data_IF_130959118450
#
_entry.id   IF_130959118450
#
_cell.length_a   1.000
_cell.length_b   1.000
_cell.length_c   1.000
_cell.angle_alpha   90.00
_cell.angle_beta   90.00
_cell.angle_gamma   90.00
#
_symmetry.space_group_name_H-M   'P 1'
#
loop_
_entity.id
_entity.type
_entity.pdbx_description
1 polymer ?
#
# COMPACT_ATOMS: atom_id res chain seq x y z
N UNK A 1 2.02 20.81 -19.24
CA UNK A 1 2.41 19.90 -19.53
C UNK A 1 2.76 19.00 -18.46
N UNK A 2 3.31 19.42 -17.81
CA UNK A 2 3.71 18.63 -16.50
C UNK A 2 2.42 18.23 -15.51
N UNK A 3 1.42 19.12 -15.92
CA UNK A 3 -0.08 19.01 -14.73
C UNK A 3 -0.92 17.82 -15.43
N UNK A 4 -0.66 17.99 -16.85
CA UNK A 4 -1.74 16.59 -17.50
C UNK A 4 -0.54 15.54 -17.51
N UNK A 5 0.77 15.52 -17.45
CA UNK A 5 1.32 14.25 -17.25
C UNK A 5 1.04 13.65 -16.17
N UNK A 6 1.12 14.31 -14.63
CA UNK A 6 1.14 13.69 -13.56
C UNK A 6 -0.12 13.67 -13.36
N UNK A 7 -1.56 14.22 -13.77
CA UNK A 7 -2.70 13.61 -13.93
C UNK A 7 -2.72 12.34 -14.10
N UNK A 8 -2.27 12.30 -15.73
CA UNK A 8 -2.30 11.01 -16.24
C UNK A 8 -1.57 9.82 -15.52
N UNK A 9 -0.24 9.89 -14.93
CA UNK A 9 0.32 9.11 -14.17
C UNK A 9 -0.59 8.36 -12.59
N UNK A 10 -1.50 9.68 -12.13
CA UNK A 10 -2.20 9.38 -11.00
C UNK A 10 -3.41 8.72 -11.62
N UNK A 11 -3.91 8.75 -12.55
CA UNK A 11 -5.47 8.30 -12.89
C UNK A 11 -5.50 6.78 -13.50
N UNK A 12 -3.62 6.32 -13.59
CA UNK A 12 -3.63 5.19 -14.23
C UNK A 12 -2.59 4.25 -13.43
N UNK A 13 -2.90 5.01 -11.87
CA UNK A 13 -2.35 4.36 -10.60
C UNK A 13 -0.81 3.92 -10.61
N UNK A 14 -0.16 4.69 -11.36
CA UNK A 14 1.22 4.61 -11.59
C UNK A 14 1.85 5.19 -10.29
N UNK A 15 1.53 6.09 -9.82
CA UNK A 15 2.05 6.32 -8.35
C UNK A 15 2.20 5.22 -7.08
N UNK A 16 0.81 4.65 -7.26
CA UNK A 16 0.33 3.71 -6.29
C UNK A 16 0.96 2.30 -6.67
N UNK A 17 1.83 2.31 -7.94
CA UNK A 17 2.75 1.03 -8.26
C UNK A 17 4.25 1.36 -7.94
N UNK A 18 4.74 2.70 -7.94
CA UNK A 18 5.25 3.31 -7.59
C UNK A 18 5.72 3.00 -6.05
N UNK A 19 5.36 3.13 -5.22
CA UNK A 19 4.34 3.14 -4.02
C UNK A 19 5.21 1.70 -3.20
N UNK A 20 4.03 0.84 -4.19
CA UNK A 20 4.31 -0.93 -3.72
C UNK A 20 5.96 -0.83 -4.12
N UNK A 21 6.30 -0.40 -5.37
CA UNK A 21 8.04 -0.92 -5.59
C UNK A 21 8.53 -0.21 -4.36
N UNK A 22 8.74 0.87 -4.36
CA UNK A 22 9.50 2.04 -3.22
C UNK A 22 9.73 1.00 -1.68
N UNK A 23 8.16 0.51 -1.91
CA UNK A 23 8.07 -0.36 -0.18
C UNK A 23 9.18 -1.68 -0.18
N UNK A 24 8.79 -1.91 -1.49
CA UNK A 24 9.24 -3.75 -1.20
C UNK A 24 10.62 -3.31 -1.75
N UNK A 25 11.30 -2.56 -2.62
CA UNK A 25 12.62 -1.86 -2.66
C UNK A 25 13.30 -1.75 -0.37
N UNK A 26 12.58 -0.78 -0.11
CA UNK A 26 13.23 -0.65 1.43
C UNK A 26 13.15 -2.07 2.00
N UNK A 27 12.35 -2.90 1.84
CA UNK A 27 12.52 -4.79 2.30
C UNK A 27 14.28 -5.72 2.19
N UNK A 28 14.41 -5.34 0.94
CA UNK A 28 15.16 -5.29 0.40
C UNK A 28 16.53 -4.59 0.32
N UNK A 29 16.44 -3.65 0.84
CA UNK A 29 17.66 -3.17 1.16
C UNK A 29 18.10 -3.41 2.53
N UNK A 30 16.53 -3.58 3.37
CA UNK A 30 17.19 -4.15 4.78
C UNK A 30 17.89 -5.89 4.80
N UNK A 31 17.69 -6.13 4.07
CA UNK A 31 18.04 -7.45 3.84
C UNK A 31 19.98 -7.60 3.07
N UNK A 32 20.18 -6.83 3.11
CA UNK A 32 21.20 -6.11 2.45
C UNK A 32 21.75 -6.89 0.97
N UNK A 33 20.57 -7.51 0.13
CA UNK A 33 20.61 -7.77 -0.86
C UNK A 33 21.19 -7.08 -2.30
N UNK A 34 21.68 -7.26 -3.25
CA UNK A 34 21.66 -6.25 -4.30
C UNK A 34 20.49 -5.95 -5.05
N UNK A 35 19.66 -4.82 -5.17
CA UNK A 35 19.08 -4.52 -6.02
C UNK A 35 18.93 -5.07 -6.76
N UNK A 36 17.44 -6.33 -6.70
CA UNK A 36 17.03 -6.94 -7.28
C UNK A 36 15.59 -6.52 -8.28
N UNK A 37 16.26 -5.37 -9.95
CA UNK A 37 15.44 -5.07 -10.31
C UNK A 37 13.92 -5.75 -10.93
N UNK A 38 13.83 -6.90 -11.15
CA UNK A 38 13.50 -7.66 -11.55
C UNK A 38 12.12 -8.05 -10.52
N UNK A 39 12.46 -8.47 -9.66
CA UNK A 39 11.53 -8.48 -8.32
C UNK A 39 10.72 -6.94 -8.16
N UNK A 40 11.61 -5.91 -7.88
CA UNK A 40 10.92 -4.59 -8.22
C UNK A 40 9.63 -4.34 -9.24
N UNK A 41 10.22 -4.61 -10.23
CA UNK A 41 9.54 -4.44 -11.50
C UNK A 41 8.38 -5.82 -11.87
N UNK A 42 8.54 -6.61 -11.36
CA UNK A 42 7.40 -7.73 -11.30
C UNK A 42 6.10 -7.00 -9.89
N UNK A 43 6.94 -6.72 -8.67
CA UNK A 43 5.67 -6.15 -7.90
C UNK A 43 5.16 -4.33 -8.70
N UNK A 44 5.25 -3.63 -9.39
CA UNK A 44 5.38 -2.71 -10.34
C UNK A 44 4.04 -3.31 -10.89
N UNK A 45 4.35 -3.92 -11.86
CA UNK A 45 3.12 -4.15 -12.88
C UNK A 45 2.41 -5.33 -12.66
N UNK A 46 2.42 -5.66 -11.01
CA UNK A 46 1.53 -6.46 -10.56
C UNK A 46 0.15 -5.62 -9.49
N UNK A 47 1.02 -4.81 -9.05
CA UNK A 47 0.41 -3.33 -8.76
C UNK A 47 -0.60 -2.66 -9.52
N UNK A 48 0.31 -2.55 -10.50
CA UNK A 48 -0.43 -1.53 -11.65
C UNK A 48 -1.51 -2.62 -12.21
N UNK A 49 -1.51 -3.44 -12.63
CA UNK A 49 -2.80 -4.51 -12.98
C UNK A 49 -3.95 -4.57 -12.03
N UNK A 50 -3.63 -4.72 -10.87
CA UNK A 50 -4.78 -5.01 -9.61
C UNK A 50 -5.39 -3.89 -9.70
N UNK A 51 -4.56 -2.43 -9.76
CA UNK A 51 -5.28 -0.84 -8.92
C UNK A 51 -6.42 -0.90 -10.61
N UNK A 52 -5.50 -1.34 -11.46
CA UNK A 52 -6.73 -0.90 -12.82
C UNK A 52 -7.74 -1.55 -13.19
N UNK A 53 -7.56 -3.31 -12.59
CA UNK A 53 -8.62 -4.23 -13.39
C UNK A 53 -9.76 -3.62 -13.07
N UNK A 54 -10.35 -3.40 -11.97
CA UNK A 54 -12.04 -3.11 -11.07
C UNK A 54 -12.02 -1.29 -11.91
N UNK A 55 -11.25 -1.23 -12.92
CA UNK A 55 -12.13 0.35 -13.49
C UNK A 55 -11.70 0.03 -15.20
N UNK A 56 -11.73 -1.69 -15.34
CA UNK A 56 -12.21 -1.83 -16.74
C UNK A 56 -13.43 -1.80 -17.24
N UNK A 57 -13.50 -1.14 -18.56
CA UNK A 57 -14.70 -0.51 -19.25
C UNK A 57 -15.60 -2.10 -19.50
N UNK A 58 -16.94 -2.53 -19.06
CA UNK A 58 -17.13 -3.92 -19.69
C UNK A 58 -17.71 -3.74 -20.94
N UNK A 59 -17.47 -2.90 -22.03
CA UNK A 59 -17.62 -2.37 -23.54
C UNK A 59 -16.44 -2.46 -24.02
N UNK A 60 -16.30 -2.56 -25.27
CA UNK A 60 -15.69 -2.01 -26.29
C UNK A 60 -16.10 -0.59 -26.37
N UNK A 61 -15.30 0.18 -27.08
CA UNK A 61 -13.78 -0.01 -27.38
C UNK A 61 -12.83 -0.06 -26.18
N UNK A 62 -11.68 -1.04 -26.31
CA UNK A 62 -10.35 -0.57 -25.95
C UNK A 62 -10.02 0.53 -25.27
N UNK A 63 -9.77 0.85 -24.06
CA UNK A 63 -9.28 2.02 -23.77
C UNK A 63 -7.69 1.71 -23.38
N UNK A 64 -7.57 3.39 -23.02
CA UNK A 64 -5.51 2.92 -22.68
C UNK A 64 -5.50 2.19 -21.27
N UNK A 65 -6.20 1.97 -20.48
CA UNK A 65 -6.25 1.97 -18.99
C UNK A 65 -6.60 0.29 -19.67
N UNK A 66 -6.92 -0.60 -20.30
CA UNK A 66 -7.23 -1.70 -20.83
C UNK A 66 -6.10 -2.24 -21.32
N UNK A 67 -5.24 -1.57 -22.13
CA UNK A 67 -4.06 -1.51 -22.77
C UNK A 67 -3.18 -1.79 -21.26
N UNK A 68 -2.85 -0.47 -20.34
CA UNK A 68 -1.89 -0.93 -19.66
C UNK A 68 -2.34 -1.67 -18.47
N UNK A 69 -3.39 -2.29 -18.15
CA UNK A 69 -4.13 -3.48 -16.98
C UNK A 69 -3.24 -4.91 -18.46
N UNK A 70 -3.63 -5.38 -19.27
CA UNK A 70 -3.90 -6.43 -20.04
C UNK A 70 -1.56 -6.20 -20.28
N UNK A 71 -1.14 -5.45 -20.87
CA UNK A 71 0.90 -5.63 -20.53
C UNK A 71 0.45 -5.55 -19.34
N UNK A 72 0.81 -5.09 -18.25
CA UNK A 72 0.71 -5.24 -17.15
C UNK A 72 1.02 -6.94 -16.44
N UNK A 73 -0.36 -7.41 -16.82
CA UNK A 73 -0.63 -9.09 -16.32
C UNK A 73 0.65 -9.59 -17.35
N UNK A 74 0.52 -9.36 -18.54
CA UNK A 74 1.04 -10.24 -19.03
C UNK A 74 2.92 -10.19 -18.96
N UNK A 75 3.25 -8.90 -18.06
CA UNK A 75 4.74 -8.58 -18.31
C UNK A 75 4.90 -9.28 -16.32
N UNK A 76 3.76 -9.57 -15.53
CA UNK A 76 3.80 -10.08 -14.64
C UNK A 76 3.80 -11.26 -14.85
N UNK A 77 3.36 -11.93 -15.44
CA UNK A 77 3.00 -13.55 -15.56
C UNK A 77 4.69 -13.68 -16.03
N UNK A 78 5.15 -12.92 -17.01
CA UNK A 78 6.74 -13.26 -17.68
C UNK A 78 7.64 -13.55 -16.25
N UNK A 79 7.60 -11.90 -15.58
CA UNK A 79 8.55 -11.84 -15.02
C UNK A 79 8.22 -13.26 -13.40
N UNK A 80 7.13 -13.66 -13.19
CA UNK A 80 7.05 -14.31 -11.87
C UNK A 80 7.67 -15.70 -12.25
N UNK A 81 7.80 -15.90 -13.35
CA UNK A 81 8.78 -17.44 -13.34
C UNK A 81 10.21 -17.23 -13.28
N UNK A 82 10.67 -16.06 -12.68
CA UNK A 82 12.34 -16.02 -11.89
C UNK A 82 12.25 -16.38 -10.57
N UNK A 83 11.47 -16.40 -9.96
CA UNK A 83 10.59 -16.84 -8.42
C UNK A 83 10.91 -18.16 -8.31
N UNK A 84 11.29 -18.41 -6.82
CA UNK A 84 11.04 -20.28 -6.41
C UNK A 84 8.92 -20.63 -6.26
N UNK A 85 8.93 -21.40 -6.03
CA UNK A 85 7.52 -22.13 -6.25
C UNK A 85 6.74 -21.09 -4.76
N UNK A 86 7.79 -20.81 -3.68
CA UNK A 86 7.37 -20.26 -2.46
C UNK A 86 6.74 -18.82 -2.81
N UNK A 87 7.49 -18.08 -3.46
CA UNK A 87 6.97 -17.01 -3.73
C UNK A 87 5.85 -16.80 -4.88
N UNK A 88 5.96 -17.62 -5.95
CA UNK A 88 5.13 -18.04 -6.78
C UNK A 88 3.62 -17.91 -6.08
N UNK A 89 3.67 -19.28 -4.94
CA UNK A 89 2.24 -19.41 -4.17
C UNK A 89 1.90 -18.28 -3.37
N UNK A 90 2.46 -17.41 -2.99
CA UNK A 90 2.45 -17.07 -1.92
C UNK A 90 1.74 -14.85 -2.79
N UNK A 91 2.41 -15.01 -3.67
CA UNK A 91 1.78 -14.08 -5.27
C UNK A 91 0.63 -14.65 -5.79
N UNK A 92 0.49 -15.85 -6.02
CA UNK A 92 -0.97 -16.06 -6.04
C UNK A 92 -1.98 -16.09 -5.19
N UNK A 93 -1.84 -16.26 -4.20
CA UNK A 93 -2.62 -16.17 -2.75
C UNK A 93 -2.98 -14.94 -2.66
N UNK A 94 -2.19 -14.24 -2.79
CA UNK A 94 -2.32 -12.52 -2.56
C UNK A 94 -3.15 -12.42 -3.89
N UNK A 95 -3.08 -12.79 -5.04
CA UNK A 95 -4.25 -12.21 -5.89
C UNK A 95 -5.64 -12.75 -6.08
N UNK A 96 -5.76 -13.77 -5.40
CA UNK A 96 -6.82 -14.64 -5.27
C UNK A 96 -7.39 -13.66 -3.99
N UNK A 97 -6.79 -13.29 -3.15
CA UNK A 97 -7.13 -12.65 -1.67
C UNK A 97 -7.75 -11.27 -2.42
N UNK A 98 -7.15 -10.65 -3.16
CA UNK A 98 -7.18 -9.36 -3.46
C UNK A 98 -8.79 -9.79 -4.67
N UNK A 99 -8.76 -10.67 -5.57
CA UNK A 99 -10.12 -11.05 -6.13
C UNK A 99 -11.07 -11.02 -5.34
N UNK A 100 -11.14 -11.87 -4.23
CA UNK A 100 -12.44 -12.14 -3.20
C UNK A 100 -12.40 -10.70 -2.60
N UNK A 101 -11.79 -9.77 -2.41
CA UNK A 101 -11.75 -8.64 -1.55
C UNK A 101 -12.71 -8.03 -2.30
N UNK A 102 -12.43 -7.99 -4.13
CA UNK A 102 -13.14 -7.16 -5.18
C UNK A 102 -14.76 -7.84 -5.52
N UNK A 103 -14.72 -9.05 -4.84
CA UNK A 103 -15.88 -9.99 -5.39
C UNK A 103 -17.33 -9.18 -4.67
N UNK A 104 -18.62 -9.29 -5.30
CA UNK A 104 -19.70 -8.83 -4.50
C UNK A 104 -20.35 -10.84 -3.95
N UNK A 105 -20.52 -10.87 -2.78
CA UNK A 105 -21.19 -12.21 -2.51
C UNK A 105 -22.61 -12.37 -2.47
N UNK A 106 -22.91 -13.48 -3.00
CA UNK A 106 -24.60 -13.83 -2.67
C UNK A 106 -24.62 -14.72 -1.72
N UNK A 107 -24.78 -14.21 -0.05
CA UNK A 107 -25.62 -15.39 0.74
C UNK A 107 -27.24 -15.32 0.94
N UNK A 108 -27.45 -16.65 0.96
CA UNK A 108 -28.84 -16.41 1.25
C UNK A 108 -29.59 -15.70 0.50
N UNK A 109 -29.50 -15.69 -1.01
CA UNK A 109 -30.40 -14.56 -1.79
C UNK A 109 -30.51 -13.06 -1.42
N UNK A 110 -29.58 -12.67 -0.31
CA UNK A 110 -28.95 -11.18 -0.60
C UNK A 110 -27.86 -10.89 -0.87
N UNK A 111 -27.63 -9.77 -2.28
CA UNK A 111 -26.27 -9.72 -2.62
C UNK A 111 -25.52 -8.98 -1.27
N UNK A 112 -24.36 -10.06 -0.58
CA UNK A 112 -23.84 -8.74 0.37
C UNK A 112 -22.57 -8.27 -0.65
N UNK A 113 -22.48 -7.17 -0.26
CA UNK A 113 -21.51 -5.91 -1.19
C UNK A 113 -20.34 -6.11 -0.86
N UNK A 114 -19.46 -7.63 -1.02
CA UNK A 114 -18.12 -7.82 -0.30
C UNK A 114 -17.20 -7.75 0.57
N UNK A 115 -16.57 -7.74 0.74
CA UNK A 115 -15.82 -7.28 2.07
C UNK A 115 -15.17 -6.08 1.96
N UNK A 116 -15.24 -5.53 1.16
CA UNK A 116 -15.10 -4.70 0.99
C UNK A 116 -15.93 -3.22 1.84
N UNK A 117 -17.34 -3.87 2.14
CA UNK A 117 -18.15 -3.23 2.78
C UNK A 117 -18.63 -3.34 4.42
N UNK A 118 -17.23 -4.07 4.49
CA UNK A 118 -17.86 -4.95 6.02
C UNK A 118 -16.38 -3.76 7.09
N UNK A 119 -17.15 -3.13 7.91
CA UNK A 119 -16.60 -2.14 8.64
C UNK A 119 -15.31 -2.21 9.18
N UNK A 120 -14.23 -1.71 9.56
CA UNK A 120 -12.71 -1.93 9.81
C UNK A 120 -12.25 -3.09 8.86
N UNK A 121 -12.86 -4.02 8.23
CA UNK A 121 -12.15 -4.95 7.48
C UNK A 121 -11.27 -4.78 6.07
N UNK A 122 -12.15 -3.61 5.69
CA UNK A 122 -11.30 -3.28 4.50
C UNK A 122 -9.89 -2.46 4.67
N UNK A 123 -9.78 -2.06 5.51
CA UNK A 123 -8.55 -1.75 6.33
C UNK A 123 -7.36 -2.33 6.23
N UNK A 124 -8.01 -3.10 7.61
CA UNK A 124 -7.03 -4.59 7.96
C UNK A 124 -6.87 -5.34 6.63
N UNK A 125 -7.76 -5.24 5.49
CA UNK A 125 -7.56 -6.16 4.28
C UNK A 125 -6.15 -5.36 3.30
N UNK A 126 -6.62 -4.46 3.36
CA UNK A 126 -5.73 -3.29 2.31
C UNK A 126 -4.62 -3.47 2.78
N UNK A 127 -4.30 -3.48 4.79
CA UNK A 127 -2.96 -2.91 4.76
C UNK A 127 -1.93 -4.74 5.07
N UNK A 128 -2.99 -5.92 5.30
CA UNK A 128 -2.00 -6.94 5.09
C UNK A 128 -1.59 -7.17 3.81
N UNK A 129 -2.54 -7.28 2.89
CA UNK A 129 -2.17 -7.35 1.44
C UNK A 129 -1.11 -5.97 1.04
N UNK A 130 -0.80 -5.26 1.34
CA UNK A 130 0.41 -4.34 1.15
C UNK A 130 1.79 -5.10 2.00
N UNK A 131 1.42 -5.42 3.40
CA UNK A 131 2.65 -6.02 4.03
C UNK A 131 3.01 -7.08 3.38
N UNK A 132 2.20 -8.26 2.90
CA UNK A 132 2.34 -9.74 2.24
C UNK A 132 3.42 -8.99 1.30
N UNK A 133 2.47 -8.65 0.16
CA UNK A 133 3.17 -8.13 -0.84
C UNK A 133 4.41 -7.25 -0.90
N UNK A 134 4.91 -6.60 -0.04
CA UNK A 134 6.00 -5.69 0.01
C UNK A 134 7.11 -6.04 0.92
N UNK A 135 6.66 -7.39 1.84
CA UNK A 135 7.70 -7.17 3.13
C UNK A 135 7.97 -8.96 2.23
N UNK A 136 6.89 -9.63 2.69
CA UNK A 136 7.14 -11.00 2.94
C UNK A 136 7.27 -11.87 1.41
N UNK A 137 6.51 -10.97 0.20
CA UNK A 137 7.19 -11.61 -1.14
C UNK A 137 8.42 -11.43 -1.30
N UNK A 138 9.30 -9.84 -1.40
CA UNK A 138 10.79 -10.08 -1.41
C UNK A 138 11.17 -11.02 -0.64
N UNK A 139 11.07 -11.43 0.74
CA UNK A 139 12.04 -12.34 1.40
C UNK A 139 11.76 -13.53 1.20
N UNK A 140 10.26 -14.29 0.67
CA UNK A 140 10.36 -15.61 -0.19
C UNK A 140 11.12 -15.78 -1.39
N UNK A 141 10.97 -14.45 -2.35
CA UNK A 141 11.40 -14.52 -3.59
C UNK A 141 12.95 -14.47 -3.39
N UNK A 142 13.75 -14.29 -2.53
CA UNK A 142 14.96 -14.03 -2.42
C UNK A 142 15.45 -15.24 -1.58
N UNK A 143 14.60 -15.80 -0.77
CA UNK A 143 15.30 -17.05 0.20
C UNK A 143 15.87 -16.83 1.47
N UNK A 144 15.21 -15.49 1.73
CA UNK A 144 16.03 -14.64 2.86
C UNK A 144 14.87 -14.81 4.12
N UNK A 145 15.60 -15.50 5.22
CA UNK A 145 14.77 -15.25 6.59
C UNK A 145 15.78 -14.21 7.42
N UNK A 146 14.80 -13.33 8.27
CA UNK A 146 15.12 -12.46 9.07
C UNK A 146 14.67 -12.23 10.26
N UNK A 147 15.68 -12.07 11.52
CA UNK A 147 15.21 -12.66 12.67
C UNK A 147 13.74 -11.44 13.13
N UNK A 148 14.16 -10.20 12.01
CA UNK A 148 12.90 -8.70 12.32
C UNK A 148 11.65 -8.55 11.19
N UNK A 149 11.51 -10.31 10.88
CA UNK A 149 10.55 -10.18 9.97
C UNK A 149 9.33 -9.75 10.29
N UNK A 150 8.75 -9.95 11.54
CA UNK A 150 7.42 -9.93 12.04
C UNK A 150 7.49 -8.09 12.21
N UNK A 151 8.76 -7.95 12.84
CA UNK A 151 8.37 -6.54 12.86
C UNK A 151 8.08 -5.53 11.87
N UNK A 152 9.10 -5.70 10.99
CA UNK A 152 9.38 -5.28 9.64
C UNK A 152 7.67 -5.22 8.89
N UNK A 153 6.89 -6.53 9.08
CA UNK A 153 5.94 -6.45 8.32
C UNK A 153 4.98 -6.02 9.40
N UNK A 154 4.92 -5.68 10.77
CA UNK A 154 3.72 -4.94 11.56
C UNK A 154 4.00 -3.70 11.43
N UNK A 155 5.19 -2.81 11.31
CA UNK A 155 5.82 -1.76 10.82
C UNK A 155 4.85 -1.51 9.10
N UNK A 156 5.05 -1.95 8.42
CA UNK A 156 4.09 -1.64 6.98
C UNK A 156 3.08 -1.81 7.43
N UNK A 157 2.15 -2.82 7.71
CA UNK A 157 0.85 -2.80 8.38
C UNK A 157 0.37 -1.71 8.88
N UNK A 158 1.26 -1.26 10.12
CA UNK A 158 0.61 0.04 10.77
C UNK A 158 0.65 1.10 10.10
N UNK A 159 1.92 1.31 8.96
CA UNK A 159 1.73 2.49 8.26
C UNK A 159 0.75 2.48 7.25
N UNK A 160 0.29 1.74 6.50
CA UNK A 160 -0.36 1.31 5.54
C UNK A 160 -1.92 1.55 6.06
N UNK A 161 -2.46 1.28 6.81
CA UNK A 161 -3.49 0.71 7.97
C UNK A 161 -3.83 2.68 7.89
N UNK A 162 -2.66 3.51 8.77
CA UNK A 162 -2.75 4.83 8.80
C UNK A 162 -3.04 5.18 7.44
N UNK A 163 -2.35 5.16 6.39
CA UNK A 163 -2.79 5.61 4.86
C UNK A 163 -4.21 5.38 4.74
N UNK A 164 -5.04 4.34 4.79
CA UNK A 164 -5.85 3.75 4.64
C UNK A 164 -7.01 4.73 5.10
N UNK A 165 -6.94 4.97 6.55
CA UNK A 165 -7.62 5.85 7.28
C UNK A 165 -7.98 7.01 6.66
N UNK A 166 -6.92 7.16 6.50
CA UNK A 166 -6.47 9.15 5.42
C UNK A 166 -7.91 8.96 4.23
N UNK A 167 -7.81 7.90 3.19
CA UNK A 167 -8.82 8.08 1.79
C UNK A 167 -10.19 7.70 3.12
N UNK A 168 -10.41 7.16 3.85
CA UNK A 168 -11.71 6.68 4.38
C UNK A 168 -12.25 7.90 4.97
N UNK A 169 -11.65 8.96 5.83
CA UNK A 169 -11.95 10.78 6.06
C UNK A 169 -12.02 11.30 4.42
N UNK A 170 -11.50 11.23 3.54
CA UNK A 170 -11.77 12.00 2.04
C UNK A 170 -13.71 11.27 1.52
N UNK A 171 -13.45 9.99 1.47
CA UNK A 171 -14.70 9.32 1.61
C UNK A 171 -15.55 9.77 2.51
N UNK A 172 -15.91 10.27 3.68
CA UNK A 172 -16.86 10.02 4.49
C UNK A 172 -18.41 10.74 4.00
N UNK A 173 -18.35 11.52 2.74
CA UNK A 173 -19.67 12.24 2.41
C UNK A 173 -20.11 10.93 1.69
N UNK A 174 -19.16 10.45 0.68
CA UNK A 174 -19.40 9.85 -0.24
C UNK A 174 -20.18 7.96 0.25
N UNK A 175 -19.26 7.81 1.16
CA UNK A 175 -19.28 6.59 1.80
C UNK A 175 -21.06 6.67 3.05
N UNK A 176 -20.98 7.76 3.50
CA UNK A 176 -22.50 8.23 4.92
C UNK A 176 -23.76 8.35 3.16
N UNK A 177 -23.50 8.94 2.40
CA UNK A 177 -24.58 8.62 1.03
C UNK A 177 -24.59 7.22 0.72
N UNK A 178 -23.98 6.67 0.53
CA UNK A 178 -23.96 5.09 0.39
C UNK A 178 -24.32 4.01 1.12
N UNK A 179 -24.53 4.23 2.36
CA UNK A 179 -24.99 3.67 3.52
C UNK A 179 -23.20 2.72 3.98
N UNK A 180 -22.31 3.14 3.25
CA UNK A 180 -20.74 2.23 4.20
C UNK A 180 -20.58 2.63 5.61
N UNK A 181 -20.41 1.52 5.94
CA UNK A 181 -20.31 1.91 7.38
C UNK A 181 -18.37 1.84 7.41
N UNK A 182 -18.53 2.85 7.48
CA UNK A 182 -16.37 3.44 7.18
C UNK A 182 -16.09 4.02 8.88
N UNK A 183 -15.17 4.02 9.59
CA UNK A 183 -14.61 4.31 10.83
C UNK A 183 -15.22 5.98 10.89
N UNK A 184 -14.66 6.59 9.62
CA UNK A 184 -15.01 8.00 9.83
C UNK A 184 -16.57 8.44 9.88
N UNK A 185 -17.44 7.52 9.23
CA UNK A 185 -18.70 7.30 9.33
C UNK A 185 -19.56 7.02 10.25
N UNK A 186 -18.99 6.19 11.15
CA UNK A 186 -19.17 5.47 12.58
C UNK A 186 -19.17 6.85 13.88
N UNK A 187 -17.57 6.69 13.94
CA UNK A 187 -17.16 7.27 15.15
C UNK A 187 -16.79 9.27 14.36
N UNK A 188 -16.80 9.17 13.70
CA UNK A 188 -16.48 10.72 12.85
C UNK A 188 -14.88 11.02 12.55
N UNK A 189 -14.94 11.90 11.79
CA UNK A 189 -13.42 12.20 10.94
C UNK A 189 -12.34 12.37 12.39
N UNK A 190 -12.85 13.23 13.06
CA UNK A 190 -11.81 13.70 14.39
C UNK A 190 -11.24 12.03 15.02
N UNK A 191 -12.36 11.28 15.91
CA UNK A 191 -11.71 10.19 15.94
C UNK A 191 -10.84 9.21 15.31
N UNK A 192 -11.18 9.27 13.96
CA UNK A 192 -10.53 8.28 12.79
C UNK A 192 -9.40 9.27 13.08
N UNK A 193 -8.74 10.78 12.96
CA UNK A 193 -7.32 10.76 13.20
C UNK A 193 -6.93 10.86 13.93
N UNK A 194 -7.30 10.58 15.48
CA UNK A 194 -6.90 10.00 16.29
C UNK A 194 -5.85 8.90 16.80
N UNK A 195 -6.60 7.65 15.99
CA UNK A 195 -6.71 6.31 15.45
C UNK A 195 -5.72 6.65 14.58
N UNK A 196 -4.91 7.57 13.86
CA UNK A 196 -4.37 7.63 12.70
C UNK A 196 -3.03 7.64 13.68
N UNK A 197 -3.27 8.89 13.99
CA UNK A 197 -2.08 9.55 15.26
C UNK A 197 -1.64 8.03 16.34
N UNK A 198 -2.37 7.42 16.78
CA UNK A 198 -2.14 6.41 17.96
C UNK A 198 -0.86 5.39 17.03
N UNK A 199 -1.60 4.99 15.82
CA UNK A 199 -0.94 3.70 15.37
C UNK A 199 0.45 4.54 14.57
N UNK A 200 0.46 6.05 14.49
CA UNK A 200 1.88 6.54 14.33
C UNK A 200 2.61 6.54 15.37
N UNK A 201 2.54 6.35 16.65
CA UNK A 201 2.68 6.24 17.88
C UNK A 201 3.23 5.23 18.08
N UNK A 202 2.44 3.92 17.65
CA UNK A 202 3.28 2.71 17.75
C UNK A 202 4.12 1.97 16.82
N UNK A 203 4.13 2.72 15.74
CA UNK A 203 4.74 2.75 14.71
C UNK A 203 6.63 3.18 15.30
N UNK A 204 6.12 4.35 15.97
CA UNK A 204 7.99 4.86 16.64
C UNK A 204 7.84 4.41 17.66
N UNK A 205 7.23 3.75 18.26
CA UNK A 205 8.06 3.09 19.27
C UNK A 205 8.64 1.58 19.21
N UNK A 206 7.67 0.80 17.95
CA UNK A 206 8.27 -0.33 17.14
C UNK A 206 10.06 -0.08 16.79
N UNK A 207 9.71 1.27 15.86
CA UNK A 207 11.32 1.78 15.12
C UNK A 207 12.14 1.98 16.29
N UNK A 208 11.79 2.95 17.46
CA UNK A 208 12.57 2.76 18.50
C UNK A 208 12.99 1.59 19.36
N UNK A 209 12.30 0.71 19.18
CA UNK A 209 12.61 -0.50 20.02
C UNK A 209 13.83 -0.97 19.03
N UNK A 210 13.44 -1.28 18.06
CA UNK A 210 14.26 -2.38 16.80
C UNK A 210 15.84 -1.35 16.64
N UNK A 211 15.71 0.43 17.19
CA UNK A 211 16.98 0.92 17.38
C UNK A 211 17.33 0.69 18.09
N UNK A 212 17.14 0.50 19.70
CA UNK A 212 17.84 0.23 20.96
C UNK A 212 18.42 -1.01 20.69
N UNK A 213 17.90 -2.09 19.99
CA UNK A 213 18.38 -3.45 20.11
C UNK A 213 19.38 -3.80 18.55
N UNK A 214 19.72 -2.86 18.28
CA UNK A 214 20.70 -2.64 16.97
C UNK A 214 20.14 -3.02 15.53
N UNK A 215 18.76 -3.32 15.62
CA UNK A 215 18.34 -3.82 14.13
C UNK A 215 18.32 -2.39 13.23
N UNK A 216 18.31 -1.53 13.52
CA UNK A 216 18.00 -0.25 12.56
C UNK A 216 19.56 0.68 13.23
N UNK A 217 19.99 1.17 12.46
CA UNK A 217 20.75 2.39 12.85
C UNK A 217 20.25 3.79 12.76
N UNK A 218 20.72 4.74 13.04
CA UNK A 218 20.35 5.62 13.78
C UNK A 218 19.73 6.60 12.68
N UNK A 219 20.36 6.70 11.63
CA UNK A 219 19.91 7.00 10.35
C UNK A 219 18.48 6.54 10.15
N UNK A 220 18.22 5.51 9.59
CA UNK A 220 17.44 4.67 9.62
C UNK A 220 16.17 4.79 10.11
N UNK A 221 16.58 4.89 11.49
CA UNK A 221 15.46 5.08 12.30
C UNK A 221 14.73 6.28 12.59
N UNK A 222 15.52 7.29 12.64
CA UNK A 222 15.56 9.17 12.65
C UNK A 222 14.58 8.85 10.59
N UNK A 223 15.05 8.06 9.64
CA UNK A 223 13.91 8.41 8.55
C UNK A 223 12.70 8.08 8.70
N UNK A 224 12.62 6.94 9.42
CA UNK A 224 10.73 6.23 9.67
C UNK A 224 10.20 6.93 10.78
N UNK A 225 11.33 7.69 11.51
CA UNK A 225 10.64 8.27 12.28
C UNK A 225 9.68 10.31 11.56
N UNK A 226 10.80 10.66 10.65
CA UNK A 226 10.25 11.32 10.33
C UNK A 226 9.60 11.40 8.78
N UNK A 227 9.27 10.21 8.19
CA UNK A 227 7.98 9.74 7.30
C UNK A 227 6.68 9.26 8.24
N UNK A 228 6.85 9.04 9.76
CA UNK A 228 5.74 9.21 10.38
C UNK A 228 5.26 10.02 10.80
N UNK A 229 6.26 11.18 11.41
CA UNK A 229 5.36 12.26 11.37
C UNK A 229 4.76 12.72 10.13
N UNK A 230 5.40 12.90 8.88
CA UNK A 230 4.72 13.42 8.39
C UNK A 230 3.50 12.91 7.94
N UNK A 231 2.86 11.39 7.82
CA UNK A 231 1.91 10.71 8.43
C UNK A 231 0.60 11.26 9.41
N UNK A 232 1.44 12.07 10.35
CA UNK A 232 0.86 12.40 11.37
C UNK A 232 -0.04 13.94 10.72
N UNK A 233 1.17 14.91 10.39
CA UNK A 233 0.78 15.88 9.59
C UNK A 233 -0.24 16.16 8.38
N UNK A 234 -0.06 14.53 7.94
CA UNK A 234 -1.74 14.56 6.63
C UNK A 234 -2.99 14.09 7.30
N UNK A 235 -2.52 13.30 8.91
CA UNK A 235 -3.83 12.72 9.91
C UNK A 235 -4.28 14.19 10.25
N UNK A 236 -3.87 15.32 10.59
CA UNK A 236 -4.09 16.57 11.26
C UNK A 236 -4.90 16.98 9.99
N UNK A 237 -4.33 17.87 8.75
CA UNK A 237 -4.96 18.75 8.06
C UNK A 237 -5.63 17.84 6.78
N UNK A 238 -5.84 16.23 7.08
CA UNK A 238 -6.68 15.43 6.44
C UNK A 238 -8.65 16.24 5.78
N UNK A 239 -8.40 17.28 4.41
CA UNK A 239 -9.90 17.43 4.27
C UNK A 239 -10.98 16.34 4.30
N UNK A 240 -12.40 16.27 4.90
CA UNK A 240 -13.38 15.51 4.74
C UNK A 240 -13.89 15.23 3.43
N UNK A 241 -12.97 15.76 2.55
CA UNK A 241 -13.52 15.90 0.75
C UNK A 241 -13.07 15.60 -0.18
N UNK A 242 -12.90 14.91 -1.13
CA UNK A 242 -11.63 14.81 -2.47
C UNK A 242 -11.43 15.77 -2.06
N UNK A 243 -9.81 16.08 -2.58
CA UNK A 243 -9.12 16.95 -2.73
C UNK A 243 -7.51 16.25 -3.50
N UNK A 244 -7.81 16.19 -4.48
CA UNK A 244 -6.45 15.73 -6.11
C UNK A 244 -5.12 15.80 -5.09
N UNK A 245 -4.57 17.30 -4.97
CA UNK A 245 -3.67 16.88 -4.53
C UNK A 245 -2.84 16.73 -3.41
N UNK A 246 -4.03 16.76 -2.40
CA UNK A 246 -3.62 16.38 -1.20
C UNK A 246 -4.12 14.41 -1.16
N UNK A 247 -4.69 14.38 -1.32
CA UNK A 247 -4.72 12.66 -1.20
C UNK A 247 -3.95 11.99 -2.45
N UNK A 248 -4.25 12.75 -3.85
CA UNK A 248 -4.30 11.30 -5.14
C UNK A 248 -2.37 12.10 -5.09
N UNK A 249 -1.84 12.89 -4.87
CA UNK A 249 -0.67 13.02 -4.73
C UNK A 249 0.54 12.95 -3.39
N UNK A 250 -0.33 13.31 -2.44
CA UNK A 250 0.33 13.88 -1.05
C UNK A 250 0.19 12.67 -0.15
N UNK A 251 -1.15 11.94 0.28
CA UNK A 251 -0.82 10.68 0.73
C UNK A 251 -0.61 9.60 -0.63
N UNK A 252 -0.94 9.84 -1.26
CA UNK A 252 -0.24 8.16 -2.23
C UNK A 252 1.38 8.33 -1.98
N UNK A 253 1.99 9.33 -2.48
CA UNK A 253 3.30 9.59 -2.26
C UNK A 253 3.82 9.41 -0.78
N UNK A 254 3.31 9.30 0.33
CA UNK A 254 4.03 8.81 1.60
C UNK A 254 4.65 7.69 1.79
N UNK A 255 4.83 6.71 0.96
CA UNK A 255 5.88 5.63 0.94
C UNK A 255 6.48 5.72 0.32
N UNK A 256 6.92 6.23 -1.05
CA UNK A 256 7.60 6.67 -1.96
C UNK A 256 8.32 8.09 -1.51
N UNK A 257 7.81 9.09 0.08
CA UNK A 257 8.83 9.74 0.72
C UNK A 257 9.37 8.97 1.76
N UNK A 258 8.84 7.78 2.26
CA UNK A 258 9.09 7.27 3.69
C UNK A 258 10.74 6.37 2.64
N UNK A 259 10.57 5.97 1.28
CA UNK A 259 11.15 5.04 0.79
C UNK A 259 12.70 6.06 0.52
N UNK A 260 11.98 7.61 -0.29
CA UNK A 260 13.37 8.51 -0.02
C UNK A 260 13.82 8.27 0.88
N UNK A 261 14.01 8.88 1.72
CA UNK A 261 14.08 8.96 3.30
C UNK A 261 15.30 8.20 3.87
N UNK A 262 14.61 6.69 3.84
CA UNK A 262 15.63 5.83 4.16
C UNK A 262 16.31 5.54 3.20
N UNK A 263 16.43 5.49 1.81
CA UNK A 263 17.59 5.57 0.72
C UNK A 263 18.73 6.52 1.30
N UNK A 264 18.65 7.60 1.80
CA UNK A 264 19.03 8.55 1.53
C UNK A 264 20.18 8.40 2.64
N UNK A 265 18.93 8.26 4.45
CA UNK A 265 19.83 7.93 5.45
C UNK A 265 20.80 6.82 5.36
N UNK A 266 20.47 5.12 4.78
CA UNK A 266 21.20 4.35 4.47
C UNK A 266 22.72 4.97 3.53
N UNK A 267 22.36 5.83 2.60
CA UNK A 267 23.56 6.13 1.67
C UNK A 267 24.63 7.07 1.78
N UNK A 268 24.17 8.00 2.95
CA UNK A 268 25.22 8.81 3.37
C UNK A 268 25.45 8.58 4.90
N UNK A 269 25.75 7.48 5.74
CA UNK A 269 25.84 6.98 6.57
C UNK A 269 26.06 5.47 6.65
#
# INVERSE_FOLDING_TARGET
LFRKIAHKAVSYNILIALAASAASHLTILRINEQNNVVLIATIFFATLAIYNFPRLPLQMPLTSRTWICLFSILATAILIFNYNYIAINLFLTAILACLIYMMPFNYKGKRIKGIRNIFLLKNIFLALSWALITVLLPMAALGHESPIIKEVFLLRFIYVFGISLLFDIRDTVKDKTRNHLTLPVVLGTTVTRYIVIASAALFILIVSFLYRHEHFSAPMATAFIISTLLLVIAAITAPPFSNFKFYQVGVDSLLIVQWLLVVVAVKFY
#
